data_IF_565149880288
#
_entry.id   IF_565149880288
#
_cell.length_a   1.000
_cell.length_b   1.000
_cell.length_c   1.000
_cell.angle_alpha   90.00
_cell.angle_beta   90.00
_cell.angle_gamma   90.00
#
_symmetry.space_group_name_H-M   'P 1'
#
loop_
_entity.id
_entity.type
_entity.pdbx_description
1 polymer ?
#
# COMPACT_ATOMS: atom_id res chain seq x y z
N UNK A 1 -1.89 -1.45 -5.13
CA UNK A 1 -1.46 -1.78 -6.40
C UNK A 1 -1.37 -3.76 -4.99
N UNK A 2 -0.41 -3.54 -4.43
CA UNK A 2 -0.71 -4.95 -3.21
C UNK A 2 -1.89 -5.24 -2.73
N UNK A 3 -3.14 -4.05 -2.68
CA UNK A 3 -4.28 -4.51 -2.27
C UNK A 3 -5.41 -4.77 -3.57
N UNK A 4 -4.76 -4.73 -4.81
CA UNK A 4 -5.22 -5.33 -5.97
C UNK A 4 -4.80 -6.44 -6.45
N UNK A 5 -3.60 -6.82 -5.91
CA UNK A 5 -2.96 -8.13 -6.03
C UNK A 5 -3.04 -9.59 -4.66
N UNK A 6 -3.50 -8.72 -3.43
CA UNK A 6 -3.77 -9.55 -2.54
C UNK A 6 -4.45 -10.64 -2.33
N UNK A 7 -6.07 -10.42 -3.22
CA UNK A 7 -6.80 -11.58 -3.32
C UNK A 7 -6.07 -13.02 -4.27
N UNK A 8 -5.35 -12.16 -5.63
CA UNK A 8 -5.01 -13.21 -6.49
C UNK A 8 -3.69 -14.14 -5.58
N UNK A 9 -2.79 -12.94 -5.10
CA UNK A 9 -1.63 -13.78 -4.51
C UNK A 9 -2.16 -14.85 -2.92
N UNK A 10 -3.21 -14.44 -2.16
CA UNK A 10 -3.82 -15.39 -1.08
C UNK A 10 -4.58 -16.37 -1.99
N UNK A 11 -4.93 -16.61 -3.26
CA UNK A 11 -5.91 -17.76 -3.72
C UNK A 11 -4.26 -18.12 -4.57
N UNK A 12 -3.54 -17.98 -5.17
CA UNK A 12 -2.43 -18.66 -5.59
C UNK A 12 -1.36 -19.60 -5.27
N UNK A 13 -1.01 -18.34 -4.09
CA UNK A 13 -0.18 -18.88 -2.63
C UNK A 13 -0.60 -19.57 -1.37
N UNK A 14 -1.67 -19.72 -1.05
CA UNK A 14 -2.23 -19.61 -0.17
C UNK A 14 -3.37 -20.71 0.11
N UNK A 15 -3.99 -21.11 -1.32
CA UNK A 15 -5.00 -21.84 -1.38
C UNK A 15 -6.34 -21.53 -1.04
N UNK A 16 -6.62 -20.32 -0.54
CA UNK A 16 -8.36 -19.53 -0.39
C UNK A 16 -9.02 -19.94 -1.60
N UNK A 17 -10.38 -20.34 -0.89
CA UNK A 17 -11.19 -20.42 -2.06
C UNK A 17 -11.61 -19.53 -2.61
N UNK A 18 -12.52 -19.02 -3.60
CA UNK A 18 -12.05 -17.77 -4.79
C UNK A 18 -13.21 -16.66 -3.93
N UNK A 19 -14.07 -17.22 -3.23
CA UNK A 19 -15.06 -16.52 -2.68
C UNK A 19 -14.35 -15.87 -1.07
N UNK A 20 -13.55 -16.33 -0.73
CA UNK A 20 -13.16 -16.06 0.81
C UNK A 20 -11.58 -14.69 0.21
N UNK A 21 -11.40 -14.77 -1.18
CA UNK A 21 -10.03 -13.76 -1.15
C UNK A 21 -10.87 -12.79 -1.38
N UNK A 22 -12.47 -12.70 -2.42
CA UNK A 22 -13.02 -11.74 -2.19
C UNK A 22 -14.01 -10.77 -1.19
N UNK A 23 -14.15 -12.02 0.14
CA UNK A 23 -14.31 -11.44 1.28
C UNK A 23 -13.16 -10.66 1.49
N UNK A 24 -11.92 -11.04 2.03
CA UNK A 24 -10.83 -10.57 2.62
C UNK A 24 -10.12 -9.14 1.77
N UNK A 25 -10.88 -8.58 0.54
CA UNK A 25 -10.56 -7.58 -0.19
C UNK A 25 -11.46 -6.61 0.17
N UNK A 26 -12.99 -7.18 0.45
CA UNK A 26 -13.98 -6.46 1.08
C UNK A 26 -12.90 -5.69 2.42
N UNK A 27 -12.93 -6.85 3.39
CA UNK A 27 -12.82 -6.23 4.48
C UNK A 27 -11.12 -5.24 4.97
N UNK A 28 -10.46 -5.43 3.41
CA UNK A 28 -9.25 -4.44 3.10
C UNK A 28 -9.58 -3.25 3.01
N UNK A 29 -10.89 -2.95 2.45
CA UNK A 29 -11.52 -1.63 2.16
C UNK A 29 -12.22 -0.78 3.61
N UNK A 30 -12.55 -2.08 4.15
CA UNK A 30 -13.51 -1.57 5.72
C UNK A 30 -12.63 -1.04 6.45
N UNK A 31 -11.20 -1.43 6.68
CA UNK A 31 -9.88 -1.31 7.35
C UNK A 31 -9.33 -0.24 6.88
N UNK A 32 -9.49 0.08 5.42
CA UNK A 32 -8.85 1.19 5.21
C UNK A 32 -9.73 2.87 5.25
N UNK A 33 -11.24 2.66 5.38
CA UNK A 33 -11.96 3.44 5.98
C UNK A 33 -11.83 3.76 7.37
N UNK A 34 -11.42 2.46 8.07
CA UNK A 34 -11.55 3.25 9.81
C UNK A 34 -10.17 3.42 9.64
N UNK A 35 -8.99 3.07 9.45
CA UNK A 35 -7.41 3.48 9.51
C UNK A 35 -7.63 5.17 8.96
N UNK A 36 -8.41 5.80 7.78
CA UNK A 36 -8.50 6.97 7.58
C UNK A 36 -9.21 7.88 8.32
N UNK A 37 -9.78 7.30 9.48
CA UNK A 37 -9.93 8.53 10.61
C UNK A 37 -9.07 8.84 11.54
N UNK A 38 -8.01 7.85 11.58
CA UNK A 38 -6.65 8.01 12.67
C UNK A 38 -5.71 9.07 12.07
N UNK A 39 -5.67 9.03 11.02
CA UNK A 39 -4.89 9.58 9.61
C UNK A 39 -5.06 10.88 9.71
N UNK A 40 -6.49 11.57 10.02
CA UNK A 40 -6.36 12.94 10.42
C UNK A 40 -5.99 13.19 11.68
N UNK A 41 -5.75 12.46 13.07
CA UNK A 41 -5.49 12.55 14.16
C UNK A 41 -3.96 12.52 14.18
N UNK A 42 -3.43 11.92 13.18
CA UNK A 42 -1.77 11.29 13.26
C UNK A 42 -1.44 12.23 12.40
N UNK A 43 -1.65 12.81 11.87
CA UNK A 43 -0.93 13.93 10.38
C UNK A 43 -0.89 15.48 11.04
N UNK A 44 -2.04 15.78 11.99
CA UNK A 44 -1.57 16.93 12.98
C UNK A 44 -0.52 17.24 13.95
N UNK A 45 -0.66 15.76 14.51
CA UNK A 45 -0.31 15.57 15.95
C UNK A 45 1.31 15.56 15.85
N UNK A 46 1.75 14.61 15.14
CA UNK A 46 3.04 13.80 14.76
C UNK A 46 3.84 14.68 13.46
N UNK A 47 3.46 15.27 12.28
CA UNK A 47 3.39 16.69 11.35
C UNK A 47 4.17 15.41 10.31
N UNK A 48 3.71 15.88 9.27
CA UNK A 48 4.20 15.53 8.08
C UNK A 48 5.22 14.87 7.42
N UNK A 49 6.54 15.18 7.65
CA UNK A 49 7.72 14.49 7.11
C UNK A 49 8.18 13.44 8.54
N UNK A 50 8.30 13.43 9.58
CA UNK A 50 8.45 12.12 10.30
C UNK A 50 7.49 11.02 10.57
N UNK A 51 6.05 11.48 9.93
CA UNK A 51 4.80 10.75 9.95
C UNK A 51 5.19 9.85 8.18
N UNK A 52 5.51 10.75 7.37
CA UNK A 52 5.92 10.13 6.16
C UNK A 52 7.35 8.77 6.34
N UNK A 53 8.02 9.59 7.23
CA UNK A 53 9.59 8.54 7.15
C UNK A 53 9.33 7.20 7.74
N UNK A 54 8.48 7.36 9.04
CA UNK A 54 7.90 6.58 10.08
C UNK A 54 7.13 5.28 9.57
N UNK A 55 6.39 5.65 8.49
CA UNK A 55 5.33 4.83 7.94
C UNK A 55 6.15 4.24 6.79
N UNK A 56 6.97 4.96 6.18
CA UNK A 56 8.02 4.37 4.63
C UNK A 56 9.06 3.10 5.91
N UNK A 57 9.63 3.25 6.93
CA UNK A 57 10.16 2.24 7.44
C UNK A 57 8.91 1.15 7.64
N UNK A 58 8.17 1.42 8.45
CA UNK A 58 7.03 0.16 8.77
C UNK A 58 6.82 -0.61 7.59
N UNK A 59 6.55 0.16 6.11
CA UNK A 59 6.03 -0.29 5.08
C UNK A 59 6.58 -0.96 4.72
N UNK A 60 8.61 -0.99 4.68
CA UNK A 60 9.40 -1.75 4.29
C UNK A 60 9.67 -3.06 5.19
N UNK A 61 9.30 -2.63 6.16
CA UNK A 61 9.68 -3.71 7.23
C UNK A 61 8.38 -5.44 7.15
N UNK A 62 6.98 -4.53 6.86
CA UNK A 62 5.99 -5.46 7.23
C UNK A 62 6.01 -6.31 5.99
N UNK A 63 7.00 -5.48 4.44
CA UNK A 63 6.52 -6.24 3.07
C UNK A 63 7.95 -7.35 3.52
N UNK A 64 8.63 -6.96 3.96
CA UNK A 64 9.82 -8.00 3.95
C UNK A 64 9.20 -9.30 4.75
N UNK A 65 8.82 -9.15 5.95
CA UNK A 65 7.88 -10.09 7.03
C UNK A 65 6.98 -10.92 5.97
N UNK A 66 6.00 -9.84 5.26
CA UNK A 66 5.19 -10.81 4.55
C UNK A 66 5.62 -12.09 3.60
N UNK A 67 7.03 -11.38 2.87
CA UNK A 67 7.87 -12.05 1.80
C UNK A 67 8.23 -13.31 2.39
N UNK A 68 8.76 -12.98 3.57
CA UNK A 68 9.64 -14.02 4.47
C UNK A 68 8.05 -15.43 5.27
N UNK A 69 7.38 -14.77 5.19
CA UNK A 69 5.97 -15.57 5.65
C UNK A 69 5.03 -16.54 4.44
N UNK A 70 5.57 -15.86 3.33
CA UNK A 70 5.16 -16.39 2.17
C UNK A 70 5.99 -17.75 1.70
N UNK A 71 7.69 -17.19 1.60
CA UNK A 71 8.42 -18.08 1.45
C UNK A 71 9.02 -19.53 2.56
N UNK A 72 8.11 -19.49 3.44
CA UNK A 72 7.95 -20.69 4.89
C UNK A 72 6.55 -21.54 4.58
N UNK A 73 5.74 -21.08 3.80
CA UNK A 73 4.40 -21.74 3.29
C UNK A 73 3.39 -22.17 4.60
N UNK A 74 2.60 -22.78 4.74
CA UNK A 74 1.88 -23.59 5.42
C UNK A 74 0.80 -22.51 6.03
N UNK A 75 -0.20 -23.21 6.59
CA UNK A 75 -1.49 -22.53 7.03
C UNK A 75 -1.36 -21.42 8.03
N UNK A 76 -0.32 -21.57 9.11
CA UNK A 76 -0.23 -20.30 9.67
C UNK A 76 0.79 -19.42 9.38
N UNK A 77 1.66 -19.39 8.42
CA UNK A 77 1.87 -18.51 7.70
C UNK A 77 1.24 -17.49 6.99
N UNK A 78 0.68 -18.52 5.93
CA UNK A 78 -0.94 -17.78 5.08
C UNK A 78 -1.46 -16.58 6.09
N UNK A 79 -1.48 -17.07 7.53
CA UNK A 79 -2.67 -16.56 8.31
C UNK A 79 -1.96 -15.12 8.30
N UNK A 80 -0.51 -15.38 9.13
CA UNK A 80 0.26 -14.31 9.04
C UNK A 80 0.61 -13.35 7.99
N UNK A 81 0.74 -13.75 7.12
CA UNK A 81 0.87 -12.99 5.74
C UNK A 81 -0.44 -11.81 5.51
N UNK A 82 -1.55 -12.40 5.66
CA UNK A 82 -2.88 -11.83 5.90
C UNK A 82 -2.80 -10.95 6.81
N UNK A 83 -2.11 -10.67 8.30
CA UNK A 83 -2.15 -9.96 8.61
C UNK A 83 -1.19 -8.52 8.40
N UNK A 84 -0.16 -9.05 7.69
CA UNK A 84 0.82 -8.14 7.42
C UNK A 84 0.23 -6.92 6.58
N UNK A 85 -0.68 -7.98 5.38
CA UNK A 85 -0.66 -7.20 4.34
C UNK A 85 -2.22 -5.96 4.69
N UNK A 86 -2.57 -6.29 5.90
CA UNK A 86 -3.41 -5.27 6.77
C UNK A 86 -2.68 -3.82 7.43
N UNK A 87 -1.39 -4.47 8.38
CA UNK A 87 -0.81 -3.55 8.57
C UNK A 87 -0.24 -2.57 7.81
N UNK A 88 -0.05 -3.17 6.68
CA UNK A 88 0.89 -2.05 5.14
C UNK A 88 -0.37 -1.40 5.03
N UNK A 89 -1.40 -2.18 4.54
CA UNK A 89 -2.38 -0.97 4.31
C UNK A 89 -2.73 0.42 4.97
N UNK A 90 -2.52 0.04 6.56
CA UNK A 90 -2.13 0.50 7.59
C UNK A 90 -1.69 2.00 7.49
N UNK A 91 -0.11 1.50 7.35
CA UNK A 91 1.00 2.16 7.40
C UNK A 91 0.37 2.97 6.09
N UNK A 92 0.24 2.86 5.00
CA UNK A 92 0.48 3.27 4.00
C UNK A 92 -0.94 4.43 4.19
N UNK A 93 -1.66 4.38 4.58
CA UNK A 93 -3.34 4.98 4.83
C UNK A 93 -2.99 6.17 6.00
N UNK A 94 -2.39 5.81 6.86
CA UNK A 94 -1.33 7.29 8.12
C UNK A 94 -0.89 8.04 7.19
N UNK A 95 0.58 6.89 6.58
CA UNK A 95 1.52 8.38 6.55
C UNK A 95 1.30 8.57 4.53
N UNK A 96 1.11 7.43 3.92
CA UNK A 96 1.10 8.25 2.77
C UNK A 96 0.03 8.36 1.80
N UNK A 97 -1.07 8.69 1.95
CA UNK A 97 -2.21 8.42 1.87
C UNK A 97 -2.83 9.87 1.77
N UNK A 98 -2.87 10.84 3.05
CA UNK A 98 -2.72 12.04 3.68
C UNK A 98 -1.79 13.00 2.98
N UNK A 99 -0.75 12.53 3.32
CA UNK A 99 0.80 13.51 3.06
C UNK A 99 0.93 13.73 1.56
N UNK A 100 0.64 13.13 0.81
CA UNK A 100 1.04 12.71 -0.66
C UNK A 100 0.29 13.98 -1.34
N UNK A 101 -0.75 14.17 -1.19
CA UNK A 101 -1.52 15.22 -1.69
C UNK A 101 -1.72 16.86 -1.29
N UNK A 102 -1.55 16.63 -0.01
CA UNK A 102 -1.10 17.97 1.17
C UNK A 102 0.20 18.37 0.99
N UNK A 103 1.01 17.96 1.10
CA UNK A 103 2.83 18.19 1.05
C UNK A 103 3.09 19.10 -0.03
N UNK A 104 2.83 18.65 -1.32
CA UNK A 104 3.11 18.79 -2.20
C UNK A 104 2.87 20.57 -2.49
N UNK A 105 1.30 21.22 -2.12
CA UNK A 105 1.26 22.37 -1.97
C UNK A 105 1.75 23.16 -1.44
N UNK A 106 2.05 22.42 0.09
CA UNK A 106 2.71 23.25 1.51
C UNK A 106 3.70 23.35 0.92
N UNK A 107 5.11 22.93 0.34
CA UNK A 107 6.25 23.21 0.10
C UNK A 107 6.56 24.34 -1.27
N UNK A 108 5.73 24.57 -1.98
CA UNK A 108 5.64 25.54 -3.19
C UNK A 108 4.99 26.57 -2.16
N UNK A 109 5.33 27.59 -3.80
CA UNK A 109 5.47 29.18 -3.27
C UNK A 109 3.78 29.52 -4.17
N UNK A 110 2.84 30.38 -3.32
CA UNK A 110 1.60 30.44 -4.12
C UNK A 110 1.51 30.95 -5.25
N UNK A 111 2.57 31.41 -6.12
CA UNK A 111 2.47 31.76 -7.85
C UNK A 111 2.20 30.18 -8.59
N UNK A 112 2.88 29.43 -8.16
CA UNK A 112 3.04 28.10 -8.76
C UNK A 112 2.69 26.84 -8.21
N UNK A 113 1.73 27.39 -7.28
CA UNK A 113 0.98 25.63 -6.04
C UNK A 113 0.24 25.03 -6.83
N UNK A 114 -0.45 25.68 -8.38
CA UNK A 114 -1.51 24.95 -8.38
C UNK A 114 -0.79 24.10 -9.91
N UNK A 115 0.37 24.84 -10.43
CA UNK A 115 1.29 24.04 -11.33
C UNK A 115 2.10 23.04 -10.92
N UNK A 116 2.37 22.62 -9.50
CA UNK A 116 3.46 21.91 -8.94
C UNK A 116 2.07 20.49 -8.27
N UNK A 117 1.09 21.51 -8.04
CA UNK A 117 0.60 19.89 -7.38
C UNK A 117 -0.14 19.54 -8.99
N UNK A 118 -0.34 20.10 -9.99
CA UNK A 118 -1.03 19.33 -11.02
C UNK A 118 0.06 18.23 -11.66
N UNK A 119 1.60 18.82 -11.36
CA UNK A 119 2.62 18.33 -12.07
C UNK A 119 2.93 16.85 -10.99
N UNK A 120 2.70 16.85 -9.62
CA UNK A 120 3.05 15.87 -8.33
C UNK A 120 1.54 14.95 -9.07
N UNK A 121 -0.23 15.11 -9.17
CA UNK A 121 -0.79 14.43 -9.58
C UNK A 121 -0.55 13.67 -10.98
N UNK A 122 -0.12 14.42 -11.63
CA UNK A 122 0.35 13.84 -13.26
C UNK A 122 1.71 12.52 -13.23
N UNK A 123 2.75 12.72 -12.18
CA UNK A 123 3.57 11.71 -11.66
C UNK A 123 3.08 11.06 -11.17
N UNK A 124 2.07 11.23 -10.26
CA UNK A 124 1.20 10.10 -9.33
C UNK A 124 0.88 9.02 -10.27
N UNK A 125 -0.22 9.37 -11.33
CA UNK A 125 -1.08 8.51 -12.45
C UNK A 125 0.32 7.99 -13.17
N UNK A 126 1.12 8.61 -13.74
CA UNK A 126 2.10 8.18 -14.67
C UNK A 126 2.76 6.58 -13.80
N UNK A 127 2.91 7.10 -13.03
CA UNK A 127 3.54 6.00 -11.83
C UNK A 127 2.69 4.53 -11.80
N UNK A 128 1.32 5.07 -11.53
CA UNK A 128 0.47 3.88 -11.65
C UNK A 128 0.59 3.08 -12.95
N UNK A 129 0.33 3.58 -14.02
CA UNK A 129 0.16 3.11 -15.06
C UNK A 129 1.40 2.53 -15.40
N UNK A 130 2.64 2.76 -15.16
CA UNK A 130 3.84 2.18 -15.92
C UNK A 130 4.01 0.64 -14.74
N UNK A 131 3.56 1.02 -13.43
CA UNK A 131 3.30 -0.26 -12.47
C UNK A 131 2.56 -1.42 -13.21
N UNK A 132 1.37 -0.83 -13.45
CA UNK A 132 0.30 -1.77 -14.24
C UNK A 132 0.44 -2.33 -14.96
N UNK A 133 1.58 -1.93 -16.39
CA UNK A 133 1.57 -1.91 -17.18
C UNK A 133 3.45 -2.84 -17.44
N UNK A 134 3.78 -2.96 -16.32
CA UNK A 134 5.35 -3.61 -16.13
C UNK A 134 4.42 -4.87 -15.58
N UNK A 135 3.71 -4.90 -14.35
CA UNK A 135 3.73 -5.93 -13.38
C UNK A 135 2.66 -7.28 -13.78
N UNK A 136 2.28 -7.21 -14.88
CA UNK A 136 1.87 -9.15 -15.77
C UNK A 136 3.14 -9.20 -16.19
N UNK A 137 3.91 -8.58 -17.42
CA UNK A 137 4.76 -9.12 -18.11
C UNK A 137 5.71 -9.62 -17.29
N UNK A 138 6.24 -8.97 -16.02
CA UNK A 138 7.14 -9.29 -15.24
C UNK A 138 6.90 -10.54 -14.34
N UNK A 139 5.74 -10.54 -13.77
CA UNK A 139 5.00 -11.50 -13.38
C UNK A 139 4.76 -13.32 -14.31
N UNK A 140 4.91 -13.13 -15.26
CA UNK A 140 5.16 -13.87 -16.45
C UNK A 140 5.98 -14.57 -16.81
N UNK A 141 7.16 -13.42 -17.01
CA UNK A 141 8.70 -13.84 -17.17
C UNK A 141 9.50 -14.43 -15.70
N UNK A 142 9.59 -13.78 -14.64
CA UNK A 142 10.44 -13.91 -13.26
C UNK A 142 9.86 -15.01 -12.49
N UNK A 143 8.52 -15.88 -12.37
CA UNK A 143 8.58 -16.24 -11.70
C UNK A 143 7.95 -16.30 -9.84
N UNK A 144 8.54 -17.07 -8.97
CA UNK A 144 8.45 -17.27 -7.82
C UNK A 144 9.34 -15.96 -7.18
N UNK A 145 10.45 -15.57 -7.72
CA UNK A 145 11.44 -14.56 -7.39
C UNK A 145 11.27 -12.96 -6.70
N UNK A 146 10.01 -12.98 -6.64
CA UNK A 146 9.71 -11.33 -5.61
C UNK A 146 9.39 -11.81 -4.52
#
# INVERSE_FOLDING_TARGET
IVTYYAPTLFKSSLGFSSQMAIFMGCFLQVWYILASFVTWYTIDRIGRRPLLVSCAVGMCVVLVLEAVCVAIGGTGAGIAAVIFVFLFEGFFTWGWMGCVWVYPPEILPLKIRARGASLAAAADFCGNFLVVEITPKSLENIGWRT
#
